data_IF_619426528268
#
_entry.id   IF_619426528268
#
_cell.length_a   1.000
_cell.length_b   1.000
_cell.length_c   1.000
_cell.angle_alpha   90.00
_cell.angle_beta   90.00
_cell.angle_gamma   90.00
#
_symmetry.space_group_name_H-M   'P 1'
#
loop_
_entity.id
_entity.type
_entity.pdbx_description
1 polymer ?
#
# COMPACT_ATOMS: atom_id res chain seq x y z
N UNK A 1 -21.27 5.11 -18.50
CA UNK A 1 -21.36 5.55 -17.23
C UNK A 1 -20.06 6.26 -16.88
N UNK A 2 -19.04 5.63 -16.36
CA UNK A 2 -17.91 6.75 -16.44
C UNK A 2 -17.29 7.65 -16.83
N UNK A 3 -17.37 7.63 -18.39
CA UNK A 3 -16.85 8.86 -19.26
C UNK A 3 -17.81 10.08 -19.40
N UNK A 4 -18.78 9.81 -18.69
CA UNK A 4 -20.13 11.74 -18.41
C UNK A 4 -19.66 11.83 -17.50
N UNK A 5 -19.50 11.12 -15.98
CA UNK A 5 -19.36 11.28 -15.00
C UNK A 5 -17.74 12.27 -14.90
N UNK A 6 -16.52 11.59 -15.52
CA UNK A 6 -15.44 11.86 -15.37
C UNK A 6 -15.53 13.27 -16.05
N UNK A 7 -16.40 13.52 -17.56
CA UNK A 7 -16.13 14.85 -18.36
C UNK A 7 -16.98 16.14 -17.41
N UNK A 8 -18.34 15.17 -16.23
CA UNK A 8 -18.73 16.46 -15.47
C UNK A 8 -17.87 17.20 -14.37
N UNK A 9 -17.04 16.31 -14.01
CA UNK A 9 -16.15 16.26 -12.75
C UNK A 9 -14.89 17.54 -13.55
N UNK A 10 -14.26 16.74 -14.99
CA UNK A 10 -13.16 17.83 -14.92
C UNK A 10 -13.81 19.17 -15.42
N UNK A 11 -15.06 19.39 -15.56
CA UNK A 11 -15.81 20.58 -15.95
C UNK A 11 -16.07 21.62 -14.60
N UNK A 12 -16.34 20.79 -13.58
CA UNK A 12 -16.57 21.23 -12.26
C UNK A 12 -15.11 21.93 -11.50
N UNK A 13 -13.65 21.77 -12.10
CA UNK A 13 -12.63 21.77 -11.55
C UNK A 13 -11.76 22.56 -12.59
N UNK A 14 -12.08 24.35 -12.05
CA UNK A 14 -12.01 25.09 -13.01
C UNK A 14 -10.26 25.80 -13.57
N UNK A 15 -9.98 24.77 -13.40
CA UNK A 15 -8.39 24.80 -14.09
C UNK A 15 -8.62 23.94 -15.25
N UNK A 16 -9.56 22.83 -15.47
CA UNK A 16 -9.37 21.89 -16.53
C UNK A 16 -11.07 21.91 -16.50
N UNK A 17 -11.38 23.28 -17.01
CA UNK A 17 -13.31 22.96 -17.04
C UNK A 17 -13.48 23.18 -18.76
N UNK A 18 -12.34 23.84 -19.10
CA UNK A 18 -12.25 23.64 -20.71
C UNK A 18 -11.88 22.44 -21.67
N UNK A 19 -11.53 21.46 -21.07
CA UNK A 19 -11.08 20.69 -21.43
C UNK A 19 -12.29 19.71 -22.73
N UNK A 20 -12.20 20.09 -23.70
CA UNK A 20 -12.82 18.85 -24.34
C UNK A 20 -12.10 17.77 -25.05
N UNK A 21 -10.83 17.35 -24.93
CA UNK A 21 -10.34 16.46 -25.54
C UNK A 21 -10.82 14.76 -25.45
N UNK A 22 -10.43 13.84 -25.61
CA UNK A 22 -10.49 12.48 -25.65
C UNK A 22 -10.40 12.38 -23.84
N UNK A 23 -10.72 11.39 -23.38
CA UNK A 23 -10.97 10.84 -21.96
C UNK A 23 -10.54 9.07 -22.25
N UNK A 24 -8.78 8.62 -22.06
CA UNK A 24 -8.39 7.73 -21.60
C UNK A 24 -8.76 6.76 -20.04
N UNK A 25 -9.76 5.85 -20.03
CA UNK A 25 -9.49 5.52 -18.72
C UNK A 25 -8.67 4.77 -18.68
N UNK A 26 -7.96 4.62 -17.76
CA UNK A 26 -6.58 4.13 -17.15
C UNK A 26 -7.26 3.09 -15.95
N UNK A 27 -6.22 2.29 -15.52
CA UNK A 27 -6.14 0.91 -14.46
C UNK A 27 -6.94 2.00 -13.12
N UNK A 28 -7.10 0.54 -12.04
CA UNK A 28 -7.88 1.02 -11.03
C UNK A 28 -8.98 0.32 -10.31
N UNK A 29 -8.59 -0.10 -9.35
CA UNK A 29 -9.70 -1.25 -8.62
C UNK A 29 -11.07 -0.52 -8.36
N UNK A 30 -10.41 0.27 -6.98
CA UNK A 30 -11.70 1.19 -6.25
C UNK A 30 -11.66 2.36 -7.23
N UNK A 31 -10.56 3.16 -7.49
CA UNK A 31 -10.84 4.55 -8.22
C UNK A 31 -10.91 4.20 -9.49
N UNK A 32 -12.08 5.51 -9.91
CA UNK A 32 -12.09 5.86 -11.50
C UNK A 32 -11.05 6.89 -12.13
N UNK A 33 -10.15 6.34 -12.76
CA UNK A 33 -8.76 7.02 -13.19
C UNK A 33 -8.82 7.50 -14.55
N UNK A 34 -9.00 8.67 -15.15
CA UNK A 34 -8.63 8.99 -16.49
C UNK A 34 -7.71 9.42 -17.10
N UNK A 35 -7.33 9.64 -17.91
CA UNK A 35 -6.41 10.47 -18.53
C UNK A 35 -6.71 11.66 -19.43
N UNK A 36 -6.75 13.18 -19.35
CA UNK A 36 -7.35 13.89 -20.10
C UNK A 36 -5.86 14.85 -20.37
N UNK A 37 -5.62 14.60 -21.64
CA UNK A 37 -4.18 15.17 -22.25
C UNK A 37 -3.08 15.14 -21.46
N UNK A 38 -1.95 15.94 -20.65
CA UNK A 38 -1.60 16.16 -19.70
C UNK A 38 -2.44 15.83 -17.78
N UNK A 39 -3.35 15.32 -17.55
CA UNK A 39 -3.60 15.19 -16.53
C UNK A 39 -4.06 14.02 -16.57
N UNK A 40 -4.07 13.46 -15.42
CA UNK A 40 -5.20 12.41 -14.59
C UNK A 40 -5.96 13.08 -13.62
N UNK A 41 -7.07 12.39 -14.31
CA UNK A 41 -8.43 12.62 -13.20
C UNK A 41 -8.74 11.02 -12.23
N UNK A 42 -8.72 11.23 -10.71
CA UNK A 42 -9.46 10.23 -10.29
C UNK A 42 -10.65 10.38 -9.30
N UNK A 43 -11.81 10.19 -9.77
CA UNK A 43 -12.80 10.10 -9.24
C UNK A 43 -12.69 9.27 -7.58
N UNK A 44 -13.20 8.93 -6.64
CA UNK A 44 -13.27 7.68 -5.78
C UNK A 44 -14.81 6.91 -6.30
N UNK A 45 -14.31 5.38 -5.95
CA UNK A 45 -14.53 4.60 -5.92
C UNK A 45 -16.65 4.90 -4.89
N UNK A 46 -18.10 5.00 -5.67
CA UNK A 46 -18.92 4.70 -4.47
C UNK A 46 -18.62 4.01 -3.44
N UNK A 47 -19.06 4.13 -2.12
CA UNK A 47 -19.07 3.34 -1.08
C UNK A 47 -17.77 3.82 -0.22
N UNK A 48 -16.66 4.06 -0.79
CA UNK A 48 -15.29 4.24 0.27
C UNK A 48 -15.30 5.16 1.01
N UNK A 49 -16.70 6.02 1.05
CA UNK A 49 -16.49 6.88 2.13
C UNK A 49 -16.74 6.91 3.58
N UNK A 50 -16.84 5.17 3.53
CA UNK A 50 -17.26 4.97 5.02
C UNK A 50 -15.95 4.54 5.52
N UNK A 51 -14.83 4.69 5.35
CA UNK A 51 -13.57 3.78 5.62
C UNK A 51 -12.50 4.53 5.40
N UNK A 52 -12.37 5.47 3.83
CA UNK A 52 -11.20 6.06 3.25
C UNK A 52 -11.48 7.64 3.88
N UNK A 53 -10.56 8.04 4.89
CA UNK A 53 -10.60 9.93 4.75
C UNK A 53 -9.88 10.61 3.79
N UNK A 54 -10.87 11.07 3.43
CA UNK A 54 -10.54 12.30 1.53
C UNK A 54 -9.52 13.30 2.23
N UNK A 55 -9.95 13.86 3.98
CA UNK A 55 -9.03 14.56 4.24
C UNK A 55 -7.40 14.43 4.09
N UNK A 56 -7.27 13.01 4.63
CA UNK A 56 -5.58 12.90 5.28
C UNK A 56 -5.13 12.37 3.52
N UNK A 57 -6.12 12.02 2.73
CA UNK A 57 -5.26 11.61 1.54
C UNK A 57 -5.13 13.44 0.38
N UNK A 58 -5.72 14.01 0.61
CA UNK A 58 -5.33 15.40 0.32
C UNK A 58 -4.22 15.85 0.71
N UNK A 59 -3.78 15.86 1.72
CA UNK A 59 -2.53 16.39 2.47
C UNK A 59 -1.96 15.43 2.25
N UNK A 60 -1.73 13.83 2.72
CA UNK A 60 -0.48 12.96 2.04
C UNK A 60 0.16 13.11 0.86
N UNK A 61 -0.98 13.16 -0.60
CA UNK A 61 -0.58 13.32 -2.05
C UNK A 61 -0.07 14.79 -2.51
N UNK A 62 -0.60 15.66 -1.90
CA UNK A 62 0.24 17.12 -1.71
C UNK A 62 1.70 17.07 -1.39
N UNK A 63 2.19 16.32 0.20
CA UNK A 63 3.41 16.37 0.55
C UNK A 63 4.23 15.25 0.31
N UNK A 64 3.78 14.18 -0.79
CA UNK A 64 4.48 13.46 -1.02
C UNK A 64 4.67 14.22 -2.81
N UNK A 65 3.89 14.61 -3.32
CA UNK A 65 4.25 15.10 -4.18
C UNK A 65 5.27 16.61 -4.20
N UNK A 66 5.36 17.33 -3.02
CA UNK A 66 6.52 18.20 -2.72
C UNK A 66 7.70 17.28 -2.45
N UNK A 67 7.88 16.06 -1.87
CA UNK A 67 8.77 15.32 -1.59
C UNK A 67 9.31 14.86 -2.82
N UNK A 68 8.41 15.07 -4.13
CA UNK A 68 9.11 14.64 -5.41
C UNK A 68 8.86 13.37 -5.65
N UNK A 69 8.52 12.59 -5.34
CA UNK A 69 7.82 11.04 -4.90
C UNK A 69 6.49 10.35 -5.69
N UNK A 70 5.09 11.27 -5.24
CA UNK A 70 4.42 11.77 -6.32
C UNK A 70 4.30 12.57 -7.19
N UNK A 71 3.65 12.16 -8.56
CA UNK A 71 3.21 13.44 -9.47
C UNK A 71 2.59 14.63 -9.17
N UNK A 72 2.93 15.50 -9.10
CA UNK A 72 2.31 17.06 -8.90
C UNK A 72 0.29 17.27 -9.10
N UNK A 73 0.49 17.54 -7.98
CA UNK A 73 -1.18 17.52 -7.40
C UNK A 73 -1.42 18.67 -7.82
N UNK A 74 -2.65 19.28 -9.31
CA UNK A 74 -3.42 19.92 -9.69
C UNK A 74 -4.21 20.47 -9.25
N UNK A 75 -5.14 19.48 -8.87
CA UNK A 75 -6.44 19.51 -7.42
C UNK A 75 -6.47 18.69 -6.87
N UNK A 76 -7.34 18.78 -5.72
CA UNK A 76 -7.69 17.71 -4.58
C UNK A 76 -8.80 18.22 -4.02
N UNK A 77 -9.92 18.07 -3.81
CA UNK A 77 -11.15 18.34 -3.36
C UNK A 77 -11.56 17.19 -1.57
N UNK A 78 -10.91 17.52 -0.87
CA UNK A 78 -10.35 16.71 0.23
C UNK A 78 -12.58 16.06 0.81
N UNK A 79 -13.45 16.76 0.32
CA UNK A 79 -15.05 16.57 1.10
C UNK A 79 -15.40 15.41 -0.43
N UNK A 80 -15.14 14.98 -1.45
CA UNK A 80 -15.47 14.86 -2.68
C UNK A 80 -14.19 13.66 -2.95
N UNK A 81 -13.24 13.59 -2.50
CA UNK A 81 -12.20 12.95 -2.84
C UNK A 81 -11.64 13.00 -4.32
N UNK A 82 -11.94 13.63 -5.19
CA UNK A 82 -11.74 13.73 -6.38
C UNK A 82 -9.92 14.57 -6.81
N UNK A 83 -9.12 13.87 -7.46
CA UNK A 83 -8.08 14.20 -6.97
C UNK A 83 -7.90 14.45 -8.60
N UNK A 84 -6.93 15.67 -9.65
CA UNK A 84 -6.35 15.89 -10.45
C UNK A 84 -4.65 16.36 -10.21
N UNK A 85 -4.19 15.40 -11.06
CA UNK A 85 -2.57 15.26 -11.34
C UNK A 85 -2.09 15.85 -12.23
N UNK A 86 -0.82 15.43 -12.13
CA UNK A 86 0.20 15.50 -13.78
C UNK A 86 0.26 14.18 -14.34
N UNK A 87 -0.16 13.65 -15.46
CA UNK A 87 -0.17 12.92 -16.26
C UNK A 87 1.50 12.55 -16.73
N UNK A 88 2.24 11.13 -16.17
CA UNK A 88 3.75 10.41 -16.17
C UNK A 88 4.04 9.98 -17.15
N UNK A 89 3.91 11.13 -18.53
CA UNK A 89 4.21 10.23 -19.94
C UNK A 89 5.25 9.64 -20.03
N UNK A 90 5.09 8.12 -20.73
CA UNK A 90 5.93 7.09 -21.10
C UNK A 90 6.00 6.50 -19.49
N UNK A 91 5.74 6.97 -18.37
CA UNK A 91 5.51 5.45 -17.66
C UNK A 91 4.83 4.19 -17.80
N UNK A 92 5.64 3.61 -16.88
CA UNK A 92 4.87 2.04 -17.09
C UNK A 92 3.87 1.64 -15.85
N UNK A 93 2.45 1.58 -15.51
CA UNK A 93 2.11 1.21 -14.49
C UNK A 93 2.75 -0.55 -14.16
N UNK A 94 3.42 -0.44 -13.56
CA UNK A 94 3.85 -1.82 -12.81
C UNK A 94 2.72 -2.89 -12.33
N UNK A 95 3.23 -4.33 -12.09
CA UNK A 95 2.72 -5.24 -12.13
C UNK A 95 3.41 -6.25 -11.29
N UNK A 96 3.25 -7.76 -10.40
CA UNK A 96 3.96 -8.58 -10.21
C UNK A 96 5.25 -9.02 -11.01
N UNK A 97 4.50 -9.04 -12.26
CA UNK A 97 5.23 -9.42 -13.75
C UNK A 97 6.34 -8.66 -13.92
N UNK A 98 5.68 -7.48 -13.95
CA UNK A 98 7.01 -6.45 -14.26
C UNK A 98 7.98 -6.23 -13.75
N UNK A 99 7.78 -6.31 -12.22
CA UNK A 99 8.67 -6.12 -11.28
C UNK A 99 9.86 -7.02 -11.34
N UNK A 100 9.40 -8.42 -12.04
CA UNK A 100 10.35 -10.14 -12.78
C UNK A 100 11.14 -9.52 -13.85
N UNK A 101 10.43 -8.61 -14.94
CA UNK A 101 10.50 -8.51 -16.51
C UNK A 101 11.12 -7.46 -16.82
N UNK A 102 11.33 -6.16 -15.42
CA UNK A 102 12.04 -5.32 -15.54
C UNK A 102 13.32 -4.65 -14.62
N UNK A 103 14.71 -4.91 -15.08
CA UNK A 103 15.73 -4.91 -14.48
C UNK A 103 15.68 -3.67 -13.57
N UNK A 104 16.04 -3.65 -12.80
CA UNK A 104 16.03 -2.42 -11.42
C UNK A 104 14.90 -2.27 -10.76
N UNK A 105 13.83 -2.58 -11.32
CA UNK A 105 12.86 -1.86 -10.65
C UNK A 105 12.45 -2.21 -9.22
N UNK A 106 13.21 -3.56 -8.73
CA UNK A 106 12.78 -3.49 -6.87
C UNK A 106 13.81 -2.03 -6.37
N UNK A 107 14.96 -2.27 -7.10
CA UNK A 107 15.73 -1.07 -6.79
C UNK A 107 15.29 0.34 -6.79
N UNK A 108 14.64 0.47 -7.76
CA UNK A 108 14.00 1.92 -8.19
C UNK A 108 12.89 2.17 -7.43
N UNK A 109 11.94 1.19 -7.13
CA UNK A 109 11.46 1.20 -5.83
C UNK A 109 11.60 1.37 -4.26
N UNK A 110 12.82 0.98 -4.14
CA UNK A 110 13.56 1.00 -2.67
C UNK A 110 13.81 2.82 -2.66
N UNK A 111 14.92 3.24 -3.32
CA UNK A 111 14.89 4.48 -3.71
C UNK A 111 13.66 5.53 -3.22
N UNK A 112 12.70 5.20 -4.74
CA UNK A 112 11.14 5.94 -4.40
C UNK A 112 10.70 5.36 -2.63
N UNK A 113 10.80 4.83 -1.95
CA UNK A 113 10.66 4.73 -0.73
C UNK A 113 11.47 5.58 0.02
N UNK A 114 12.93 5.04 -0.26
CA UNK A 114 14.18 6.18 0.64
C UNK A 114 13.76 7.45 0.37
N UNK A 115 13.64 8.07 -0.77
CA UNK A 115 12.87 9.23 -1.09
C UNK A 115 11.50 9.88 0.02
N UNK A 116 10.71 9.12 -0.25
CA UNK A 116 9.64 9.60 0.75
C UNK A 116 9.73 9.15 2.68
N UNK A 117 10.30 8.72 2.92
CA UNK A 117 10.85 8.59 4.23
C UNK A 117 11.80 9.23 4.66
N UNK A 118 12.81 9.55 3.99
CA UNK A 118 13.48 10.95 4.32
C UNK A 118 12.62 12.53 4.10
N UNK A 119 11.58 12.15 3.59
CA UNK A 119 11.60 13.68 2.55
C UNK A 119 11.26 14.76 3.60
N UNK A 120 10.82 14.45 4.87
CA UNK A 120 10.70 15.29 6.29
C UNK A 120 9.01 15.48 5.74
N UNK A 121 8.11 14.94 4.77
CA UNK A 121 6.81 14.77 4.97
C UNK A 121 6.26 14.32 6.27
N UNK A 122 4.75 15.04 6.90
CA UNK A 122 3.62 15.07 7.44
C UNK A 122 2.75 14.26 7.19
N UNK A 123 2.34 13.29 7.51
CA UNK A 123 0.40 12.66 7.23
C UNK A 123 0.33 12.72 8.48
N UNK A 124 -0.99 13.28 8.56
CA UNK A 124 -1.75 13.35 9.69
C UNK A 124 -2.51 12.61 10.27
N UNK A 125 -2.63 11.35 9.77
CA UNK A 125 -2.71 10.14 10.10
C UNK A 125 -1.50 9.24 10.71
N UNK A 126 -1.46 8.37 11.74
CA UNK A 126 -0.55 7.40 12.46
C UNK A 126 -1.08 6.16 11.83
N UNK A 127 -0.34 5.43 11.23
CA UNK A 127 -1.25 3.65 10.60
C UNK A 127 -0.51 3.15 12.27
N UNK A 128 -1.88 2.58 12.60
CA UNK A 128 -2.00 1.57 14.22
C UNK A 128 -2.19 0.35 12.89
N UNK A 129 -0.87 -0.23 12.95
CA UNK A 129 -1.10 -1.88 12.40
C UNK A 129 -1.96 -2.81 13.22
N UNK A 130 -1.42 -2.90 14.44
CA UNK A 130 -1.96 -3.40 15.75
C UNK A 130 -3.26 -3.20 16.58
N UNK A 131 -3.56 -1.80 16.57
CA UNK A 131 -5.18 -1.56 16.38
C UNK A 131 -6.28 -1.98 15.44
N UNK A 132 -5.74 -1.62 14.08
CA UNK A 132 -6.33 -2.13 13.06
C UNK A 132 -6.71 -4.01 12.90
N UNK A 133 -5.40 -4.72 12.97
CA UNK A 133 -5.31 -5.61 13.89
C UNK A 133 -6.81 -6.74 14.98
N UNK A 134 -6.85 -5.45 15.75
CA UNK A 134 -7.14 -6.08 17.38
C UNK A 134 -8.76 -5.33 16.74
N UNK A 135 -9.08 -4.43 16.09
CA UNK A 135 -10.43 -4.09 15.49
C UNK A 135 -10.98 -4.82 14.58
N UNK A 136 -10.31 -5.57 13.91
CA UNK A 136 -10.71 -6.43 13.10
C UNK A 136 -10.36 -7.78 13.74
N UNK A 137 -10.12 -8.18 14.71
CA UNK A 137 -10.29 -9.50 15.55
C UNK A 137 -11.86 -9.31 16.03
N UNK A 138 -12.07 -8.01 16.53
CA UNK A 138 -12.94 -7.43 17.52
C UNK A 138 -14.48 -7.89 16.48
N UNK A 139 -14.62 -7.09 15.40
CA UNK A 139 -15.66 -7.23 14.07
C UNK A 139 -15.39 -8.84 14.00
N UNK A 140 -14.79 -9.66 13.78
CA UNK A 140 -14.92 -11.05 13.14
C UNK A 140 -15.40 -11.87 14.22
N UNK A 141 -15.48 -11.42 15.54
CA UNK A 141 -16.06 -12.22 16.24
C UNK A 141 -17.78 -12.02 16.87
N UNK A 142 -17.67 -11.07 16.05
CA UNK A 142 -19.68 -10.90 15.47
C UNK A 142 -20.31 -11.37 14.76
N UNK A 143 -19.28 -12.15 13.87
CA UNK A 143 -19.92 -12.74 12.43
C UNK A 143 -19.63 -13.98 12.45
N UNK A 144 -20.48 -14.57 11.56
CA UNK A 144 -20.44 -15.84 11.68
C UNK A 144 -19.59 -16.39 10.31
N UNK A 145 -18.94 -16.41 10.62
CA UNK A 145 -17.57 -16.86 9.23
C UNK A 145 -17.00 -18.25 9.56
N UNK A 146 -16.81 -19.32 8.31
CA UNK A 146 -15.23 -20.39 8.54
C UNK A 146 -14.44 -19.40 8.61
N UNK A 147 -13.58 -19.81 9.38
CA UNK A 147 -12.04 -19.50 9.46
C UNK A 147 -11.09 -20.15 8.68
N UNK A 148 -9.82 -19.85 8.27
CA UNK A 148 -9.20 -20.99 8.15
C UNK A 148 -8.56 -22.21 9.01
N UNK A 149 -8.27 -23.05 8.70
CA UNK A 149 -7.26 -23.79 9.88
C UNK A 149 -5.81 -23.21 10.11
N UNK A 150 -5.95 -23.20 11.54
CA UNK A 150 -5.08 -22.64 12.57
C UNK A 150 -4.95 -21.30 12.46
N UNK A 151 -5.70 -20.54 12.32
CA UNK A 151 -6.26 -19.38 12.40
C UNK A 151 -6.14 -18.42 13.38
N UNK A 152 -6.40 -19.09 15.06
CA UNK A 152 -6.27 -19.31 16.05
C UNK A 152 -4.58 -19.09 16.75
N UNK A 153 -4.32 -19.69 16.10
CA UNK A 153 -2.30 -20.10 16.52
C UNK A 153 -2.17 -18.75 16.05
N UNK A 154 -1.94 -18.55 14.71
CA UNK A 154 -1.59 -17.77 13.68
C UNK A 154 -1.76 -16.28 14.39
N UNK A 155 -3.18 -15.87 15.14
CA UNK A 155 -3.41 -14.70 15.54
C UNK A 155 -3.02 -14.86 17.29
N UNK A 156 -2.53 -15.67 17.66
CA UNK A 156 -1.59 -15.95 19.16
C UNK A 156 -0.39 -15.77 18.72
N UNK A 157 0.52 -16.12 17.62
CA UNK A 157 1.62 -15.72 17.48
C UNK A 157 1.88 -14.20 16.74
N UNK A 158 0.98 -13.72 16.72
CA UNK A 158 0.97 -12.09 15.99
C UNK A 158 1.02 -11.32 17.23
N UNK A 159 1.27 -11.67 18.68
CA UNK A 159 1.15 -11.40 19.78
C UNK A 159 3.08 -11.22 19.96
N UNK A 160 3.36 -12.35 19.71
CA UNK A 160 4.66 -12.48 19.22
C UNK A 160 5.94 -11.32 18.78
N UNK A 161 5.57 -11.17 17.90
CA UNK A 161 5.69 -10.54 16.35
C UNK A 161 5.45 -8.94 17.20
N UNK A 162 4.04 -8.06 17.81
CA UNK A 162 4.03 -7.31 18.24
C UNK A 162 4.96 -6.94 19.69
N UNK A 163 5.24 -7.91 20.49
CA UNK A 163 6.12 -7.82 21.57
C UNK A 163 7.76 -7.69 20.81
N UNK A 164 7.85 -8.37 19.80
CA UNK A 164 9.40 -8.50 18.98
C UNK A 164 9.15 -6.88 18.69
N UNK A 165 8.44 -6.15 18.26
CA UNK A 165 8.83 -4.87 17.65
C UNK A 165 8.92 -3.73 18.29
N UNK A 166 7.92 -4.26 19.73
CA UNK A 166 7.87 -3.24 20.74
C UNK A 166 9.02 -3.06 21.64
N UNK A 167 9.70 -3.85 21.66
CA UNK A 167 11.06 -4.24 22.29
C UNK A 167 11.94 -3.25 22.25
N UNK A 168 11.90 -2.44 21.02
CA UNK A 168 12.58 -1.47 20.82
C UNK A 168 11.81 0.24 19.91
N UNK A 169 12.38 1.22 20.40
CA UNK A 169 11.76 2.76 19.44
C UNK A 169 11.95 2.62 18.11
N UNK A 170 10.99 1.75 17.34
CA UNK A 170 10.70 1.92 15.72
C UNK A 170 10.86 3.23 15.44
N UNK A 171 12.10 3.99 14.37
CA UNK A 171 11.30 5.12 13.51
C UNK A 171 10.12 5.07 12.82
N UNK A 172 9.93 6.47 13.05
CA UNK A 172 8.50 6.68 12.20
C UNK A 172 8.61 7.66 10.88
N UNK A 173 8.29 7.18 10.29
CA UNK A 173 8.61 8.39 8.65
C UNK A 173 6.94 8.45 8.08
N UNK A 174 6.56 9.25 7.16
CA UNK A 174 5.87 8.89 6.10
C UNK A 174 5.45 8.23 5.15
N UNK A 175 4.70 7.27 5.40
CA UNK A 175 4.82 6.20 5.11
C UNK A 175 3.47 5.74 3.93
N UNK A 176 3.30 5.35 2.23
CA UNK A 176 2.52 4.84 1.72
C UNK A 176 1.65 4.08 2.59
N UNK A 177 1.82 2.72 2.99
CA UNK A 177 0.63 1.86 3.78
C UNK A 177 0.34 0.83 3.09
N UNK A 178 -0.43 1.59 1.62
CA UNK A 178 -0.85 0.22 0.80
C UNK A 178 -0.36 0.09 -0.90
N UNK A 179 1.31 -0.33 -0.42
CA UNK A 179 2.07 0.22 -1.86
C UNK A 179 2.08 -1.19 -3.00
N UNK A 180 0.55 -1.40 -3.36
CA UNK A 180 0.45 -2.11 -4.33
C UNK A 180 1.24 -2.05 -5.53
N UNK A 181 1.25 -3.10 -6.57
CA UNK A 181 2.04 -3.01 -7.22
C UNK A 181 1.66 -1.75 -8.76
N UNK A 182 0.78 -1.95 -8.48
CA UNK A 182 0.13 -0.73 -9.74
C UNK A 182 0.12 0.70 -9.47
N UNK A 183 0.39 0.88 -7.80
CA UNK A 183 0.72 2.42 -7.64
C UNK A 183 2.05 2.88 -7.85
N UNK A 184 2.39 1.89 -8.33
CA UNK A 184 4.04 2.20 -9.10
C UNK A 184 3.61 2.63 -10.28
N UNK A 185 4.63 3.95 -10.81
CA UNK A 185 4.86 4.04 -12.04
C UNK A 185 6.47 3.83 -12.38
N UNK A 186 6.56 3.29 -13.46
CA UNK A 186 8.10 3.17 -13.98
C UNK A 186 8.89 3.83 -15.41
N UNK A 187 8.89 4.76 -15.39
CA UNK A 187 9.71 5.60 -16.13
C UNK A 187 11.02 4.80 -16.65
N UNK A 188 11.53 4.14 -16.64
CA UNK A 188 13.11 3.41 -16.49
C UNK A 188 13.87 4.06 -15.82
N UNK A 189 14.35 5.17 -15.39
CA UNK A 189 14.88 5.72 -14.75
C UNK A 189 15.01 5.77 -12.98
N UNK A 190 13.31 6.46 -12.46
CA UNK A 190 13.02 6.04 -11.51
C UNK A 190 11.27 5.69 -11.64
N UNK A 191 10.69 5.40 -10.27
CA UNK A 191 9.80 5.26 -10.22
C UNK A 191 8.69 6.49 -9.38
N UNK A 192 7.39 6.66 -9.69
CA UNK A 192 6.40 7.47 -8.82
C UNK A 192 5.67 6.56 -8.02
N UNK A 193 4.53 7.22 -7.16
CA UNK A 193 3.87 6.66 -6.42
C UNK A 193 2.83 6.97 -6.36
N UNK A 194 1.89 6.70 -6.49
CA UNK A 194 0.37 7.27 -6.11
C UNK A 194 -0.56 6.34 -5.18
N UNK A 195 -2.05 7.18 -5.28
CA UNK A 195 -2.95 6.70 -4.45
C UNK A 195 -2.94 6.99 -3.07
N UNK A 196 -2.76 7.51 -2.38
CA UNK A 196 -1.86 7.91 -1.03
C UNK A 196 -3.71 7.76 0.06
N UNK A 197 -4.36 6.91 -0.22
CA UNK A 197 -5.90 7.21 0.71
C UNK A 197 -5.27 6.57 2.09
N UNK A 198 -4.35 5.23 2.25
CA UNK A 198 -3.97 4.40 2.91
C UNK A 198 -2.97 5.10 4.09
N UNK A 199 -2.25 6.08 3.68
CA UNK A 199 -1.09 6.96 3.92
C UNK A 199 -1.29 6.92 5.33
N UNK A 200 0.16 7.32 5.76
CA UNK A 200 0.22 7.87 7.31
C UNK A 200 1.56 7.75 7.83
N UNK A 201 1.99 7.91 9.05
CA UNK A 201 2.95 7.90 9.36
C UNK A 201 3.41 6.44 10.13
N UNK A 202 4.32 5.85 9.68
CA UNK A 202 4.37 4.46 10.13
C UNK A 202 5.58 4.40 10.21
N UNK A 203 6.33 2.67 10.83
CA UNK A 203 7.69 2.15 10.54
C UNK A 203 7.77 2.46 9.37
N UNK A 204 9.09 2.88 8.55
CA UNK A 204 9.32 2.70 7.14
C UNK A 204 9.09 1.92 6.59
N UNK A 205 9.47 0.24 7.09
CA UNK A 205 10.26 -1.06 6.83
C UNK A 205 8.80 -1.58 6.24
N UNK A 206 7.34 -0.95 6.95
CA UNK A 206 6.30 -1.85 6.61
C UNK A 206 5.91 -1.46 5.20
N UNK A 207 6.38 -0.04 4.19
CA UNK A 207 6.16 -0.71 2.76
C UNK A 207 6.99 -1.18 1.95
N UNK A 208 8.18 -1.69 2.48
CA UNK A 208 9.13 -2.62 2.14
C UNK A 208 8.48 -3.73 2.26
N UNK A 209 8.10 -4.46 3.28
CA UNK A 209 7.22 -5.68 3.44
C UNK A 209 6.31 -5.79 2.68
N UNK A 210 5.01 -5.16 2.68
CA UNK A 210 3.69 -4.65 2.07
C UNK A 210 3.97 -4.90 0.67
N UNK A 211 5.43 -3.98 -0.15
CA UNK A 211 5.41 -4.06 -1.57
C UNK A 211 5.98 -5.78 -1.69
N UNK A 212 6.55 -6.22 -1.18
CA UNK A 212 7.47 -7.72 -1.45
C UNK A 212 6.70 -8.99 -1.06
N UNK A 213 5.08 -8.68 -0.39
CA UNK A 213 4.03 -9.45 -0.52
C UNK A 213 3.23 -9.46 -1.86
N UNK A 214 3.00 -8.16 -1.98
CA UNK A 214 2.02 -7.45 -3.02
C UNK A 214 2.90 -7.67 -4.59
N UNK A 215 4.20 -7.79 -4.81
CA UNK A 215 5.19 -7.97 -5.92
C UNK A 215 5.26 -9.71 -5.96
N UNK A 216 4.93 -10.05 -4.83
CA UNK A 216 5.20 -11.59 -5.15
C UNK A 216 6.97 -11.61 -5.00
N UNK A 217 7.97 -10.97 -4.02
CA UNK A 217 9.29 -10.49 -4.83
C UNK A 217 9.83 -12.30 -4.90
N UNK A 218 10.83 -12.97 -5.09
CA UNK A 218 11.61 -13.38 -4.73
C UNK A 218 12.80 -12.55 -3.51
N UNK A 219 13.40 -13.34 -3.14
CA UNK A 219 14.83 -13.16 -2.31
C UNK A 219 16.07 -11.80 -2.73
N UNK A 220 15.85 -12.11 -3.95
CA UNK A 220 17.17 -11.36 -4.59
C UNK A 220 16.38 -10.00 -4.98
N UNK A 221 14.79 -10.28 -5.45
CA UNK A 221 14.69 -8.73 -5.66
C UNK A 221 14.42 -8.23 -4.51
N UNK A 222 14.01 -8.65 -2.73
CA UNK A 222 14.18 -8.66 -1.65
C UNK A 222 15.23 -7.73 -1.29
N UNK A 223 16.37 -8.47 -1.47
CA UNK A 223 17.74 -7.86 -1.62
C UNK A 223 18.39 -6.86 -2.41
N UNK A 224 17.21 -6.81 -4.08
CA UNK A 224 18.06 -5.22 -4.31
C UNK A 224 17.58 -4.13 -3.90
N UNK A 225 15.60 -4.20 -3.55
CA UNK A 225 15.10 -3.18 -2.95
C UNK A 225 15.58 -2.68 -1.69
N UNK A 226 15.83 -3.64 -0.85
CA UNK A 226 16.74 -3.40 0.51
C UNK A 226 17.94 -2.46 0.56
N UNK A 227 18.52 -3.06 -0.22
CA UNK A 227 20.02 -2.49 -0.55
C UNK A 227 19.98 -1.23 -1.01
N UNK A 228 19.05 -0.91 -2.22
CA UNK A 228 18.52 0.49 -3.03
C UNK A 228 17.97 1.35 -1.76
N UNK A 229 17.41 1.26 -0.74
CA UNK A 229 16.47 1.77 0.17
C UNK A 229 17.53 2.11 1.17
N UNK A 230 18.41 1.21 1.80
CA UNK A 230 19.54 1.50 2.77
C UNK A 230 21.11 2.06 2.44
N UNK A 231 21.09 2.07 0.98
CA UNK A 231 22.31 2.74 0.04
C UNK A 231 23.16 1.76 0.68
N UNK A 232 23.05 0.55 1.03
CA UNK A 232 24.14 -0.51 1.88
C UNK A 232 23.39 -2.23 2.03
N UNK A 233 24.27 -3.42 2.29
CA UNK A 233 23.31 -4.25 2.54
C UNK A 233 22.50 -4.21 3.80
N UNK A 234 21.41 -4.68 3.88
CA UNK A 234 20.57 -4.87 5.32
C UNK A 234 21.11 -5.17 6.30
N UNK A 235 20.73 -4.94 7.72
CA UNK A 235 21.09 -5.25 8.72
C UNK A 235 20.35 -6.29 9.14
N UNK A 236 20.62 -7.36 10.37
CA UNK A 236 19.94 -8.56 10.71
C UNK A 236 18.91 -8.14 11.24
N UNK A 237 18.43 -7.24 11.82
CA UNK A 237 17.53 -6.51 12.60
C UNK A 237 16.33 -5.53 11.60
N UNK A 238 17.02 -4.76 10.46
CA UNK A 238 16.12 -4.36 9.36
C UNK A 238 15.37 -5.38 8.30
N UNK A 239 16.36 -6.42 8.11
CA UNK A 239 15.92 -7.75 7.21
C UNK A 239 14.30 -8.19 7.96
N UNK A 240 14.63 -8.42 9.33
CA UNK A 240 13.82 -8.79 10.35
C UNK A 240 12.67 -8.41 10.40
N UNK A 241 12.56 -6.99 10.49
CA UNK A 241 11.46 -5.83 10.44
C UNK A 241 10.66 -5.88 8.82
N UNK A 242 11.39 -6.19 7.91
CA UNK A 242 10.69 -6.30 6.70
C UNK A 242 9.82 -7.73 6.15
N UNK A 243 10.57 -8.79 7.21
CA UNK A 243 10.36 -10.45 7.11
C UNK A 243 8.67 -10.82 8.02
N UNK A 244 8.77 -9.65 9.20
CA UNK A 244 8.28 -9.50 9.97
C UNK A 244 6.76 -8.32 9.59
N UNK A 245 6.70 -7.41 8.61
CA UNK A 245 5.79 -7.09 8.47
C UNK A 245 5.25 -7.56 6.97
N UNK A 246 5.80 -8.62 6.41
CA UNK A 246 5.87 -9.35 4.73
C UNK A 246 3.88 -10.55 6.19
N UNK A 247 4.67 -10.93 6.97
CA UNK A 247 3.57 -11.42 7.77
C UNK A 247 2.62 -11.09 8.51
N UNK A 248 2.31 -9.78 8.77
CA UNK A 248 1.38 -8.87 8.99
C UNK A 248 0.78 -8.33 8.11
N UNK A 249 1.17 -8.31 7.23
CA UNK A 249 0.50 -7.53 5.80
C UNK A 249 -0.56 -8.64 5.65
N UNK A 250 0.04 -9.65 4.97
CA UNK A 250 -0.82 -11.08 4.95
C UNK A 250 -1.75 -11.12 5.85
N UNK A 251 -1.59 -11.34 7.44
CA UNK A 251 -2.77 -11.73 8.55
C UNK A 251 -3.76 -10.23 8.22
N UNK A 252 -3.21 -8.97 8.17
CA UNK A 252 -4.13 -7.60 8.28
C UNK A 252 -5.22 -8.17 7.17
N UNK A 253 -4.77 -8.06 5.85
CA UNK A 253 -5.50 -8.25 4.53
C UNK A 253 -6.50 -9.80 4.88
N UNK A 254 -5.64 -10.90 5.43
CA UNK A 254 -6.80 -11.94 5.81
C UNK A 254 -7.75 -11.44 6.49
N UNK A 255 -7.86 -10.80 7.45
CA UNK A 255 -9.04 -10.26 8.52
C UNK A 255 -10.00 -9.29 7.65
N UNK A 256 -9.63 -8.49 7.08
CA UNK A 256 -9.91 -7.48 6.16
C UNK A 256 -11.21 -8.57 5.08
N UNK A 257 -10.08 -9.39 4.34
CA UNK A 257 -11.49 -10.25 3.37
C UNK A 257 -12.07 -11.00 3.87
N UNK A 258 -11.72 -11.85 5.23
CA UNK A 258 -12.98 -12.51 6.27
C UNK A 258 -14.06 -11.50 6.29
N UNK A 259 -13.93 -10.25 6.64
CA UNK A 259 -14.87 -9.55 6.80
C UNK A 259 -15.62 -9.24 5.89
N UNK A 260 -14.81 -9.10 4.76
CA UNK A 260 -16.10 -8.63 3.27
C UNK A 260 -16.90 -10.00 2.94
N UNK A 261 -16.25 -11.24 3.00
CA UNK A 261 -16.59 -12.44 2.68
C UNK A 261 -17.97 -12.47 3.90
N UNK A 262 -18.16 -12.40 4.89
CA UNK A 262 -19.12 -12.31 5.87
C UNK A 262 -19.93 -11.51 5.28
N UNK A 263 -19.76 -10.03 4.97
CA UNK A 263 -20.59 -9.42 4.66
C UNK A 263 -21.19 -9.22 3.22
N UNK A 264 -20.78 -10.50 2.46
CA UNK A 264 -21.07 -10.99 1.71
C UNK A 264 -20.86 -9.99 0.28
N UNK A 265 -20.16 -9.14 -0.02
CA UNK A 265 -19.57 -8.30 -0.63
C UNK A 265 -18.91 -8.86 -2.02
N UNK A 266 -19.30 -8.64 -3.60
CA UNK A 266 -19.71 -9.44 -4.35
C UNK A 266 -17.97 -9.01 -5.89
N UNK A 267 -17.73 -8.09 -5.04
CA UNK A 267 -16.52 -7.42 -5.64
C UNK A 267 -15.50 -8.42 -6.31
N UNK A 268 -15.08 -9.54 -5.49
CA UNK A 268 -14.15 -10.43 -5.07
C UNK A 268 -14.38 -12.02 -4.95
N UNK A 269 -14.07 -12.64 -5.19
CA UNK A 269 -13.88 -14.00 -4.53
C UNK A 269 -13.08 -13.68 -3.24
N UNK A 270 -13.73 -13.53 -2.25
CA UNK A 270 -13.11 -12.92 -0.83
C UNK A 270 -12.97 -14.25 -0.02
N UNK A 271 -13.12 -15.39 0.14
CA UNK A 271 -12.79 -16.73 0.49
C UNK A 271 -11.55 -17.15 -0.28
N UNK A 272 -11.57 -17.32 -1.55
CA UNK A 272 -10.03 -17.42 -2.12
C UNK A 272 -8.87 -15.93 -1.43
N UNK A 273 -9.33 -14.98 -1.71
CA UNK A 273 -8.24 -14.03 -1.48
C UNK A 273 -7.87 -14.37 0.28
N UNK A 274 -9.03 -14.28 0.83
CA UNK A 274 -8.47 -14.26 2.66
C UNK A 274 -7.90 -15.88 2.84
N UNK A 275 -8.01 -17.10 2.21
CA UNK A 275 -7.08 -18.38 2.94
C UNK A 275 -6.08 -17.93 2.25
N UNK A 276 -5.63 -17.68 0.75
CA UNK A 276 -4.69 -17.68 0.04
C UNK A 276 -3.12 -16.67 0.50
N UNK A 277 -4.25 -15.43 1.17
CA UNK A 277 -3.04 -14.39 2.10
C UNK A 277 -2.84 -15.09 3.39
N UNK A 278 -3.89 -15.92 4.43
CA UNK A 278 -3.51 -16.59 5.61
C UNK A 278 -2.81 -17.80 5.03
N UNK A 279 -2.59 -18.71 3.82
CA UNK A 279 -1.66 -19.74 3.93
C UNK A 279 -0.40 -19.29 3.51
N UNK A 280 -0.27 -17.85 3.04
CA UNK A 280 1.29 -17.59 3.03
C UNK A 280 1.78 -17.05 3.96
N UNK A 281 0.87 -16.28 4.98
CA UNK A 281 1.22 -15.45 6.03
C UNK A 281 1.61 -16.83 7.32
N UNK A 282 0.83 -17.67 7.08
CA UNK A 282 1.11 -19.31 8.39
C UNK A 282 2.37 -19.62 7.49
N UNK A 283 2.43 -19.89 6.21
CA UNK A 283 4.12 -20.41 5.80
C UNK A 283 5.06 -20.02 6.01
N UNK A 284 4.91 -18.77 5.96
CA UNK A 284 6.07 -18.03 6.21
C UNK A 284 6.52 -18.05 8.05
N UNK A 285 5.37 -17.67 8.47
CA UNK A 285 5.40 -17.81 10.26
C UNK A 285 5.96 -18.92 10.62
N UNK A 286 5.39 -20.33 9.95
CA UNK A 286 6.15 -21.41 10.47
C UNK A 286 7.60 -21.82 9.93
N UNK A 287 8.52 -20.81 9.39
CA UNK A 287 9.97 -21.44 9.23
C UNK A 287 10.28 -21.24 10.40
N UNK A 288 11.65 -21.79 10.28
CA UNK A 288 12.75 -21.55 11.39
C UNK A 288 13.87 -20.25 10.84
N UNK A 289 13.93 -19.65 9.62
CA UNK A 289 13.92 -18.29 9.25
C UNK A 289 13.07 -17.13 9.89
N UNK A 290 11.84 -17.35 10.06
CA UNK A 290 11.05 -16.32 10.96
C UNK A 290 11.05 -16.42 12.05
N UNK A 291 11.35 -17.21 12.51
CA UNK A 291 11.86 -17.57 14.05
C UNK A 291 13.05 -16.42 14.65
N UNK A 292 14.30 -16.65 13.43
CA UNK A 292 15.75 -15.88 13.82
C UNK A 292 15.40 -14.88 13.50
N UNK A 293 14.71 -13.94 12.39
CA UNK A 293 14.17 -12.84 12.13
C UNK A 293 13.76 -12.18 13.17
N UNK A 294 12.56 -12.98 14.08
CA UNK A 294 12.21 -12.02 15.05
C UNK A 294 13.05 -11.83 16.16
N UNK A 295 14.37 -12.62 16.31
CA UNK A 295 15.16 -12.81 17.51
C UNK A 295 16.17 -12.08 17.36
N UNK A 296 16.60 -11.42 16.08
CA UNK A 296 17.09 -10.19 15.12
C UNK A 296 16.54 -8.33 15.48
N UNK A 297 15.41 -8.93 15.26
CA UNK A 297 14.39 -7.98 15.57
C UNK A 297 14.38 -7.27 16.91
N UNK A 298 14.23 -8.33 17.94
CA UNK A 298 14.27 -8.27 19.58
C UNK A 298 15.74 -7.82 20.06
N UNK A 299 16.84 -8.17 19.23
CA UNK A 299 17.93 -7.93 19.60
C UNK A 299 18.27 -6.20 19.26
N UNK A 300 17.75 -5.64 18.26
CA UNK A 300 17.96 -4.39 17.80
C UNK A 300 19.63 -4.69 16.53
#
# INVERSE_FOLDING_TARGET
>A
MGTDEARATLAAIPALAGYDGPLERLGGMTNLVFRAGDICLRIPGKGTEEYINRANEAVAAREAAKAGVSPEVLHVDPATGVLASRFVAGAVTMSPEKFKLRAGTPARAGEAFRKLHTSGAVFPFRFELFAMIDDYLKVLSTKEVALPPGYHDVVRESDTVRASLAAHRLPIAACHCDPLCENFLDTGERMWIVDWEYSGMNDPLWDLGDLSVEGRFDTAQEEEMMRAYFGGEAKPAERGRVVTYKAMCDLLWTLWGLIQLANNNPVEDFRAYADGRFARCKALMETPEFSRHLAAVRQG
#
